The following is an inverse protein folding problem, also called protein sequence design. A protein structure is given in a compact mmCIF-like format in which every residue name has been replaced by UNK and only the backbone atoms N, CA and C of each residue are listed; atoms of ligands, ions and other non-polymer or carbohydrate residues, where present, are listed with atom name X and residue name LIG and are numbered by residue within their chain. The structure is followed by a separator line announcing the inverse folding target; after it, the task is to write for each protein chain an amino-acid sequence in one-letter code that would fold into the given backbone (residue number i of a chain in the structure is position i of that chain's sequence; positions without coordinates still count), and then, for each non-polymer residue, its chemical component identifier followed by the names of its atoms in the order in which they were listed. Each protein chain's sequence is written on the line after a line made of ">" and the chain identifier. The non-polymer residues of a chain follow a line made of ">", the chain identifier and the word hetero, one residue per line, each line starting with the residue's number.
data_IF_019151469957
#
_entry.id   IF_019151469957
#
_cell.length_a   1.000
_cell.length_b   1.000
_cell.length_c   1.000
_cell.angle_alpha   90.00
_cell.angle_beta   90.00
_cell.angle_gamma   90.00
#
_symmetry.space_group_name_H-M   'P 1'
#
loop_
_entity.id
_entity.type
_entity.pdbx_description
1 polymer ?
#
# COMPACT_ATOMS: atom_id res chain seq x y z
N UNK A 1 68.95 33.31 -6.52
CA UNK A 1 68.26 32.01 -5.87
C UNK A 1 66.31 32.53 -6.43
N UNK A 2 65.79 31.19 -6.96
CA UNK A 2 64.06 31.30 -7.19
C UNK A 2 63.52 30.10 -6.69
N UNK A 3 62.56 30.04 -5.83
CA UNK A 3 61.73 28.98 -4.76
C UNK A 3 61.00 28.69 -6.23
N UNK A 4 60.79 27.50 -6.17
CA UNK A 4 59.28 27.36 -6.69
C UNK A 4 58.48 26.27 -5.53
N UNK A 5 57.06 26.92 -5.12
CA UNK A 5 56.19 26.31 -4.37
C UNK A 5 55.92 24.83 -4.90
N UNK A 6 55.82 23.60 -4.15
CA UNK A 6 55.36 22.77 -4.56
C UNK A 6 54.01 22.59 -4.24
N UNK A 7 52.72 22.60 -5.51
CA UNK A 7 51.70 22.40 -4.87
C UNK A 7 51.23 21.63 -4.55
N UNK A 8 50.70 20.86 -3.30
CA UNK A 8 50.41 19.45 -3.14
C UNK A 8 48.86 19.67 -3.38
N UNK A 9 48.51 18.51 -4.25
CA UNK A 9 47.07 18.53 -4.67
C UNK A 9 46.72 17.40 -4.00
N UNK A 10 45.60 17.99 -2.93
CA UNK A 10 45.21 17.05 -2.04
C UNK A 10 44.15 16.12 -2.90
N UNK A 11 44.09 14.98 -3.06
CA UNK A 11 43.10 14.25 -3.82
C UNK A 11 42.25 14.34 -2.96
N UNK A 12 40.74 14.89 -3.02
CA UNK A 12 39.82 14.61 -2.17
C UNK A 12 38.72 13.58 -2.57
N UNK A 13 39.34 12.46 -2.26
CA UNK A 13 38.01 11.29 -2.72
C UNK A 13 36.64 11.47 -2.28
N UNK A 14 36.18 12.09 -3.11
CA UNK A 14 34.66 12.13 -3.15
C UNK A 14 33.62 10.94 -2.91
N UNK A 15 33.55 10.37 -1.40
CA UNK A 15 32.71 9.15 -0.82
C UNK A 15 31.20 10.27 -1.04
N UNK A 16 31.09 9.84 -2.19
CA UNK A 16 29.15 10.13 -2.81
C UNK A 16 28.44 9.28 -1.67
N UNK A 17 27.87 9.51 -0.76
CA UNK A 17 26.84 8.53 0.01
C UNK A 17 25.79 7.55 -1.25
N UNK A 18 26.03 6.23 -1.05
CA UNK A 18 25.16 5.85 -2.15
C UNK A 18 23.61 6.20 -1.34
N UNK A 19 22.67 6.98 -2.09
CA UNK A 19 21.45 6.80 -1.73
C UNK A 19 20.69 5.67 -1.99
N UNK A 20 20.20 5.10 -0.72
CA UNK A 20 19.81 3.57 -0.69
C UNK A 20 18.37 3.96 -1.33
N UNK A 21 18.87 3.13 -2.31
CA UNK A 21 17.47 2.50 -3.74
C UNK A 21 17.19 1.55 -3.06
N UNK A 22 16.29 1.01 -2.44
CA UNK A 22 15.29 0.99 -2.91
C UNK A 22 15.29 -0.19 -4.27
N UNK A 23 15.61 -1.46 -4.44
CA UNK A 23 15.81 -1.56 -6.31
C UNK A 23 14.86 -3.18 -5.89
N UNK A 24 14.27 -3.52 -7.20
CA UNK A 24 12.99 -4.44 -7.25
C UNK A 24 14.07 -5.82 -7.38
N UNK A 25 13.82 -7.31 -6.41
CA UNK A 25 13.62 -8.06 -7.14
C UNK A 25 13.68 -9.10 -8.00
N UNK A 26 15.12 -9.61 -9.03
CA UNK A 26 15.14 -9.52 -10.47
C UNK A 26 14.29 -11.18 -10.46
N UNK A 27 13.43 -11.34 -11.23
CA UNK A 27 12.48 -12.74 -11.10
C UNK A 27 11.58 -12.92 -10.17
N UNK A 28 11.28 -11.78 -9.84
CA UNK A 28 10.26 -12.27 -8.63
C UNK A 28 8.80 -11.65 -9.54
N UNK A 29 8.71 -11.11 -10.67
CA UNK A 29 7.96 -10.48 -11.32
C UNK A 29 6.57 -11.73 -11.69
N UNK A 30 5.41 -11.25 -11.67
CA UNK A 30 4.21 -12.26 -12.11
C UNK A 30 3.17 -11.41 -12.64
N UNK A 31 2.18 -11.87 -13.47
CA UNK A 31 1.03 -11.53 -14.12
C UNK A 31 -0.05 -12.47 -14.08
N UNK A 32 -1.14 -11.54 -13.69
CA UNK A 32 -3.07 -11.92 -13.45
C UNK A 32 -3.40 -11.43 -13.58
N UNK A 33 -4.19 -11.16 -15.56
CA UNK A 33 -4.67 -10.62 -16.13
C UNK A 33 -4.43 -9.29 -16.08
N UNK A 34 -5.36 -8.76 -16.04
CA UNK A 34 -5.33 -6.63 -15.82
C UNK A 34 -3.93 -6.39 -14.44
N UNK A 35 -3.69 -7.52 -13.70
CA UNK A 35 -2.80 -6.73 -12.55
C UNK A 35 -1.34 -7.46 -13.00
N UNK A 36 -0.20 -6.60 -12.57
CA UNK A 36 1.52 -6.72 -12.51
C UNK A 36 1.60 -6.93 -10.87
N UNK A 37 2.56 -7.31 -10.95
CA UNK A 37 3.23 -7.78 -9.57
C UNK A 37 4.76 -8.32 -9.12
N UNK A 38 5.27 -8.17 -7.99
CA UNK A 38 6.65 -9.22 -7.94
C UNK A 38 7.59 -8.50 -6.49
N UNK A 39 8.40 -8.57 -5.89
CA UNK A 39 8.90 -8.48 -4.60
C UNK A 39 10.07 -7.29 -4.59
N UNK A 40 10.53 -7.48 -3.30
CA UNK A 40 10.82 -6.18 -2.99
C UNK A 40 11.91 -6.16 -1.79
N UNK A 41 13.02 -5.80 -2.13
CA UNK A 41 14.02 -5.98 -0.38
C UNK A 41 14.69 -3.92 0.13
N UNK A 42 15.26 -4.36 1.07
CA UNK A 42 15.37 -2.66 1.92
C UNK A 42 16.47 -2.28 0.82
N UNK A 43 16.68 -0.82 1.25
CA UNK A 43 17.76 0.42 1.14
C UNK A 43 19.00 -0.57 1.93
N UNK A 44 19.00 -1.13 2.61
CA UNK A 44 19.87 -2.32 2.48
C UNK A 44 20.04 -4.04 2.43
N UNK A 45 19.00 -4.12 1.38
CA UNK A 45 18.86 -5.86 1.12
C UNK A 45 18.33 -6.52 1.07
N UNK A 46 17.50 -6.83 2.34
CA UNK A 46 17.09 -7.70 2.23
C UNK A 46 15.26 -7.83 2.38
N UNK A 47 14.42 -9.08 2.67
CA UNK A 47 13.45 -8.91 1.85
C UNK A 47 12.03 -7.72 2.34
N UNK A 48 11.43 -7.58 2.20
CA UNK A 48 10.44 -6.52 2.33
C UNK A 48 8.52 -7.01 2.34
N UNK A 49 8.22 -6.82 1.18
CA UNK A 49 6.94 -7.47 0.68
C UNK A 49 7.10 -7.60 -0.92
N UNK A 50 5.68 -8.79 -1.16
CA UNK A 50 5.23 -8.53 -2.26
C UNK A 50 4.04 -7.50 -2.52
N UNK A 51 3.68 -7.37 -3.95
CA UNK A 51 2.85 -6.41 -4.04
C UNK A 51 2.09 -7.30 -5.74
N UNK A 52 0.55 -6.35 -5.65
CA UNK A 52 0.21 -6.63 -7.36
C UNK A 52 -0.49 -5.34 -7.39
N UNK A 53 -0.57 -4.58 -8.49
CA UNK A 53 -0.96 -3.38 -8.81
C UNK A 53 -1.75 -3.69 -10.28
N UNK A 54 -2.49 -2.57 -10.50
CA UNK A 54 -3.74 -2.17 -11.63
C UNK A 54 -3.81 -0.73 -12.22
N UNK A 55 -3.39 -0.16 -13.06
CA UNK A 55 -3.35 0.92 -13.57
C UNK A 55 -4.21 1.17 -14.34
N UNK A 56 -5.22 2.98 -14.62
CA UNK A 56 -6.22 3.00 -15.17
C UNK A 56 -6.49 3.90 -16.21
N UNK A 57 -6.91 3.97 -16.98
CA UNK A 57 -7.14 4.70 -18.09
C UNK A 57 -7.38 6.25 -18.11
N UNK A 58 -7.29 6.19 -16.80
CA UNK A 58 -7.86 7.49 -16.26
C UNK A 58 -6.76 8.32 -15.68
N UNK A 59 -5.73 7.35 -15.75
CA UNK A 59 -3.94 7.82 -14.85
C UNK A 59 -4.00 7.12 -13.29
N UNK A 60 -5.17 6.72 -12.98
CA UNK A 60 -5.09 6.33 -11.17
C UNK A 60 -4.42 4.94 -11.54
N UNK A 61 -3.61 4.70 -9.92
CA UNK A 61 -3.59 3.26 -9.81
C UNK A 61 -3.95 2.87 -8.87
N UNK A 62 -4.32 1.66 -8.56
CA UNK A 62 -4.79 0.95 -7.34
C UNK A 62 -3.48 -0.71 -6.99
N UNK A 63 -3.27 -0.49 -6.14
CA UNK A 63 -1.88 -0.91 -5.30
C UNK A 63 -2.26 -1.47 -4.19
N UNK A 64 -1.57 -2.69 -4.30
CA UNK A 64 -1.95 -3.79 -2.78
C UNK A 64 -0.86 -4.37 -2.73
N UNK A 65 0.06 -4.68 -1.07
CA UNK A 65 0.82 -4.74 -0.78
C UNK A 65 0.85 -5.78 0.29
N UNK A 66 2.01 -6.87 0.44
CA UNK A 66 1.41 -8.64 1.79
C UNK A 66 2.88 -8.14 1.90
N UNK A 67 2.72 -7.73 2.94
CA UNK A 67 4.26 -7.68 4.14
C UNK A 67 4.11 -9.08 4.82
N UNK A 68 5.29 -9.47 5.91
CA UNK A 68 5.94 -10.32 6.26
C UNK A 68 5.77 -10.62 7.75
N UNK A 69 4.75 -9.32 8.17
CA UNK A 69 4.26 -9.19 9.64
C UNK A 69 2.58 -9.21 9.42
N UNK A 70 2.31 -10.21 8.28
CA UNK A 70 0.91 -10.58 8.23
C UNK A 70 -0.27 -9.21 8.47
N UNK A 71 0.69 -8.46 7.79
CA UNK A 71 0.05 -6.83 6.95
C UNK A 71 -0.47 -6.65 5.43
N UNK A 72 -1.75 -6.48 5.42
CA UNK A 72 -1.93 -5.90 3.83
C UNK A 72 -2.02 -4.76 4.03
N UNK A 73 -1.98 -3.94 2.57
CA UNK A 73 -2.29 -2.75 2.23
C UNK A 73 -2.49 -2.57 1.03
N UNK A 74 -4.16 -1.24 1.00
CA UNK A 74 -4.80 -1.42 -0.43
C UNK A 74 -4.07 0.79 -0.51
N UNK A 75 -3.79 0.91 -1.50
CA UNK A 75 -3.16 2.22 -1.96
C UNK A 75 -3.48 2.25 -3.18
N UNK A 76 -4.07 3.77 -3.15
CA UNK A 76 -4.52 4.35 -4.53
C UNK A 76 -3.55 5.54 -4.59
N UNK A 77 -3.46 5.82 -6.10
CA UNK A 77 -3.20 7.37 -6.72
C UNK A 77 -3.97 7.89 -7.33
N UNK A 78 -3.79 9.14 -7.34
CA UNK A 78 -4.77 10.22 -8.54
C UNK A 78 -3.58 11.05 -9.04
N UNK A 79 -4.10 11.47 -10.23
CA UNK A 79 -2.74 12.02 -10.91
C UNK A 79 -3.27 13.10 -10.59
N UNK A 80 -4.09 14.09 -10.60
CA UNK A 80 -4.57 15.57 -10.13
C UNK A 80 -4.41 16.16 -8.79
N UNK A 81 -4.58 15.10 -7.39
CA UNK A 81 -4.83 15.40 -6.04
C UNK A 81 -3.19 14.94 -5.68
N UNK A 82 -2.44 15.94 -4.41
CA UNK A 82 -1.29 15.19 -3.78
C UNK A 82 -1.41 15.22 -2.29
N UNK A 83 -1.37 14.49 -1.76
CA UNK A 83 -1.45 14.31 -0.36
C UNK A 83 -0.34 14.67 0.12
N UNK A 84 -0.47 14.97 1.54
CA UNK A 84 0.21 15.51 2.97
C UNK A 84 1.20 14.26 3.15
N UNK A 85 2.28 13.79 3.23
CA UNK A 85 2.58 12.57 4.03
C UNK A 85 2.51 12.61 5.37
N UNK A 86 1.61 11.39 5.81
CA UNK A 86 1.24 10.77 7.33
C UNK A 86 0.24 11.89 7.96
N UNK A 87 -0.63 12.20 6.84
CA UNK A 87 -1.86 12.32 7.10
C UNK A 87 -2.81 11.46 7.12
N UNK A 88 -3.51 11.49 8.17
CA UNK A 88 -4.26 10.59 8.73
C UNK A 88 -6.17 10.95 8.62
N UNK A 89 -6.82 10.30 8.19
CA UNK A 89 -8.36 10.12 7.61
C UNK A 89 -9.05 9.04 8.17
N UNK A 90 -10.54 9.12 8.01
CA UNK A 90 -11.37 8.15 7.89
C UNK A 90 -11.36 7.71 6.68
N UNK A 91 -11.02 6.19 5.89
CA UNK A 91 -11.68 5.73 4.91
C UNK A 91 -12.15 4.51 5.11
N UNK A 92 -13.17 4.52 4.14
CA UNK A 92 -14.20 3.28 3.75
C UNK A 92 -13.93 2.84 2.70
N UNK A 93 -13.09 1.10 2.83
CA UNK A 93 -12.75 0.42 1.80
C UNK A 93 -14.41 -0.46 1.76
N UNK A 94 -14.83 -0.50 0.42
CA UNK A 94 -16.35 -1.42 0.03
C UNK A 94 -15.80 -2.27 -1.07
N UNK A 95 -16.38 -3.71 -1.10
CA UNK A 95 -16.63 -4.67 -2.05
C UNK A 95 -18.16 -4.03 -2.90
N UNK A 96 -18.45 -4.69 -3.62
CA UNK A 96 -19.96 -4.84 -4.37
C UNK A 96 -20.76 -5.28 -3.17
N UNK A 97 -20.33 -6.19 -2.16
CA UNK A 97 -21.17 -6.85 -1.60
C UNK A 97 -20.19 -6.93 0.00
N UNK A 98 -21.03 -7.38 0.57
CA UNK A 98 -20.79 -7.10 2.56
C UNK A 98 -21.31 -5.34 2.73
N UNK A 99 -19.96 -5.63 4.16
CA UNK A 99 -19.90 -4.29 4.93
C UNK A 99 -18.69 -3.36 5.00
N UNK A 100 -18.99 -2.13 4.91
CA UNK A 100 -17.75 -1.14 3.99
C UNK A 100 -16.55 -1.82 5.72
N UNK A 101 -15.48 -1.68 5.47
CA UNK A 101 -14.08 -1.93 5.63
C UNK A 101 -13.40 -0.60 6.31
N UNK A 102 -14.26 0.01 7.17
CA UNK A 102 -14.01 1.36 8.08
C UNK A 102 -12.62 1.09 8.69
N UNK A 103 -11.63 2.09 8.39
CA UNK A 103 -10.40 2.36 9.33
C UNK A 103 -9.96 3.56 9.19
N UNK A 104 -8.45 3.89 10.02
CA UNK A 104 -7.79 4.98 9.60
C UNK A 104 -6.81 4.80 8.20
N UNK A 105 -7.11 5.66 7.61
CA UNK A 105 -6.51 5.82 6.25
C UNK A 105 -5.12 6.79 6.37
N UNK A 106 -4.09 6.64 5.90
CA UNK A 106 -2.52 7.34 5.84
C UNK A 106 -2.14 7.70 4.56
N UNK A 107 -1.67 8.74 4.39
CA UNK A 107 -1.25 9.50 3.49
C UNK A 107 0.29 8.55 3.29
N UNK A 108 1.08 8.06 2.68
CA UNK A 108 2.05 7.30 2.67
C UNK A 108 3.36 8.18 2.02
N UNK A 109 3.34 8.74 0.80
CA UNK A 109 3.34 10.14 0.33
C UNK A 109 2.60 11.15 -0.12
N UNK A 110 2.98 11.80 -1.45
CA UNK A 110 2.64 12.90 -2.01
C UNK A 110 1.56 12.22 -2.72
N UNK A 111 1.84 11.10 -3.41
CA UNK A 111 1.20 10.35 -4.45
C UNK A 111 0.60 9.56 -4.43
N UNK A 112 0.64 8.70 -3.41
CA UNK A 112 -0.41 7.39 -2.50
C UNK A 112 -1.09 7.54 -1.61
N UNK A 113 -1.59 7.78 -0.87
CA UNK A 113 -3.10 7.38 -0.02
C UNK A 113 -3.74 5.96 0.02
N UNK A 114 -3.85 5.19 1.39
CA UNK A 114 -4.99 4.58 1.56
C UNK A 114 -4.55 4.17 3.07
N UNK A 115 -5.15 2.53 2.81
CA UNK A 115 -5.44 1.56 4.48
C UNK A 115 -4.72 0.31 4.63
N UNK A 116 -4.39 0.32 5.89
CA UNK A 116 -3.36 -0.85 6.33
C UNK A 116 -4.25 -2.19 7.33
N UNK A 117 -4.72 -3.24 7.05
CA UNK A 117 -5.09 -3.73 7.30
C UNK A 117 -4.34 -5.59 8.38
N UNK A 118 -4.39 -5.94 9.35
CA UNK A 118 -3.93 -6.87 10.03
C UNK A 118 -4.78 -8.23 9.24
N UNK A 119 -3.69 -9.41 9.32
CA UNK A 119 -3.94 -10.38 8.42
C UNK A 119 -4.23 -10.49 7.05
N UNK A 120 -3.43 -11.08 6.36
CA UNK A 120 -3.53 -11.11 4.77
C UNK A 120 -4.13 -12.13 4.36
N UNK A 121 -5.11 -13.01 5.34
CA UNK A 121 -5.80 -14.20 4.98
C UNK A 121 -7.26 -13.12 4.88
N UNK A 122 -7.86 -12.47 5.70
CA UNK A 122 -9.12 -12.22 6.14
C UNK A 122 -9.53 -10.91 5.12
N UNK A 123 -8.07 -10.29 5.17
CA UNK A 123 -7.78 -8.87 3.84
C UNK A 123 -8.03 -9.55 2.46
N UNK A 124 -8.04 -10.84 2.33
CA UNK A 124 -7.69 -11.56 0.88
C UNK A 124 -8.90 -12.04 0.62
N UNK A 125 -9.57 -12.72 1.79
CA UNK A 125 -11.17 -13.08 1.34
C UNK A 125 -12.17 -12.29 1.45
N UNK A 126 -11.86 -10.69 2.19
CA UNK A 126 -12.71 -9.78 1.73
C UNK A 126 -12.87 -8.96 0.39
N UNK A 127 -11.43 -8.66 -0.23
CA UNK A 127 -10.82 -8.41 -1.38
C UNK A 127 -11.58 -9.31 -2.31
N UNK A 128 -11.54 -10.37 -2.53
CA UNK A 128 -12.30 -11.77 -3.38
C UNK A 128 -13.97 -11.05 -3.31
N UNK A 129 -14.51 -10.69 -2.43
CA UNK A 129 -16.02 -10.68 -2.67
C UNK A 129 -16.60 -10.05 -3.45
N UNK A 130 -15.83 -9.36 -4.48
CA UNK A 130 -16.38 -8.37 -5.17
C UNK A 130 -15.51 -8.79 -6.51
N UNK A 131 -16.01 -7.79 -7.70
CA UNK A 131 -15.15 -7.66 -8.64
C UNK A 131 -14.95 -5.80 -9.25
N UNK A 132 -16.17 -5.13 -8.37
CA UNK A 132 -15.38 -3.89 -8.11
C UNK A 132 -15.30 -3.47 -6.50
N UNK A 133 -14.27 -2.93 -5.91
CA UNK A 133 -13.76 -1.92 -5.00
C UNK A 133 -13.90 -0.84 -4.95
N UNK A 134 -14.70 -0.14 -3.78
CA UNK A 134 -14.83 1.36 -4.13
C UNK A 134 -14.25 2.30 -2.75
N UNK A 135 -13.49 3.07 -2.93
CA UNK A 135 -12.83 3.76 -1.83
C UNK A 135 -13.76 5.17 -1.20
N UNK A 136 -13.88 5.80 -0.36
CA UNK A 136 -14.61 6.50 0.59
C UNK A 136 -14.10 7.41 1.63
N UNK A 137 -13.55 8.73 0.99
CA UNK A 137 -12.65 8.97 2.35
C UNK A 137 -11.80 10.40 1.98
N UNK A 138 -11.48 11.52 2.42
CA UNK A 138 -10.62 13.19 1.82
C UNK A 138 -11.52 13.33 0.95
N UNK A 139 -12.90 13.17 -0.03
CA UNK A 139 -13.63 14.34 -0.44
C UNK A 139 -13.34 13.04 -1.57
N UNK A 140 -12.60 12.13 -1.67
CA UNK A 140 -12.67 11.24 -2.86
C UNK A 140 -13.75 10.05 -2.45
N UNK A 141 -14.22 9.66 -3.94
CA UNK A 141 -15.76 8.56 -3.66
C UNK A 141 -15.29 7.82 -4.84
N UNK A 142 -13.78 7.27 -5.60
CA UNK A 142 -13.66 6.11 -6.38
C UNK A 142 -13.94 5.12 -5.82
N UNK A 143 -14.66 4.15 -7.65
CA UNK A 143 -15.18 2.85 -7.99
C UNK A 143 -13.42 2.55 -9.23
N UNK A 144 -12.88 1.34 -8.36
CA UNK A 144 -12.26 0.67 -9.16
C UNK A 144 -12.78 -0.74 -9.67
N UNK A 145 -12.76 -1.01 -10.88
CA UNK A 145 -12.83 -2.30 -11.42
C UNK A 145 -11.30 -3.07 -11.16
N UNK A 146 -11.73 -4.39 -10.37
CA UNK A 146 -11.00 -5.36 -9.54
C UNK A 146 -10.70 -6.76 -10.43
N UNK A 147 -11.42 -6.64 -11.56
CA UNK A 147 -11.54 -7.99 -12.39
C UNK A 147 -10.04 -8.52 -12.00
N UNK A 148 -9.81 -9.90 -11.82
CA UNK A 148 -8.56 -10.69 -11.70
C UNK A 148 -8.10 -10.72 -10.48
N UNK A 149 -8.42 -9.47 -9.62
CA UNK A 149 -8.04 -9.27 -8.06
C UNK A 149 -7.73 -11.28 -7.28
N UNK A 150 -8.61 -11.67 -7.40
CA UNK A 150 -8.36 -13.23 -7.10
C UNK A 150 -7.10 -14.00 -7.35
N UNK A 151 -6.87 -13.97 -8.79
CA UNK A 151 -5.67 -14.71 -9.28
C UNK A 151 -4.08 -13.42 -8.69
N UNK A 152 -4.57 -12.79 -8.93
CA UNK A 152 -3.67 -11.73 -8.64
C UNK A 152 -3.34 -11.72 -6.64
N UNK A 153 -3.98 -11.79 -6.11
CA UNK A 153 -3.57 -12.22 -4.54
C UNK A 153 -3.00 -13.65 -4.44
N UNK A 154 -3.48 -14.86 -5.11
CA UNK A 154 -2.89 -16.14 -5.14
C UNK A 154 -1.35 -15.63 -5.73
N UNK A 155 -0.83 -15.12 -6.88
CA UNK A 155 0.40 -15.04 -7.35
C UNK A 155 1.34 -13.96 -6.05
N UNK A 156 1.12 -13.02 -5.49
CA UNK A 156 1.42 -11.93 -4.27
C UNK A 156 1.19 -13.00 -3.27
N UNK A 157 0.51 -14.18 -2.83
CA UNK A 157 1.08 -14.68 -1.73
C UNK A 157 1.89 -15.84 -1.74
N UNK A 158 1.96 -16.43 -3.29
CA UNK A 158 3.16 -17.00 -3.61
C UNK A 158 4.27 -16.96 -3.16
N UNK A 159 3.89 -15.72 -3.66
CA UNK A 159 5.41 -14.42 -4.03
C UNK A 159 6.32 -14.47 -2.51
N UNK A 160 4.90 -14.16 -1.64
CA UNK A 160 5.19 -13.67 -0.25
C UNK A 160 6.16 -15.10 0.39
N UNK A 161 5.47 -16.17 0.26
CA UNK A 161 5.74 -17.25 0.53
C UNK A 161 7.34 -18.40 0.35
N UNK A 162 7.42 -17.08 -1.18
CA UNK A 162 8.85 -17.72 -1.82
C UNK A 162 9.97 -17.01 -1.08
N UNK A 163 9.75 -15.80 -1.26
CA UNK A 163 10.53 -14.68 -0.62
C UNK A 163 10.76 -14.83 0.93
N UNK A 164 10.25 -14.92 1.59
CA UNK A 164 10.10 -14.93 3.01
C UNK A 164 11.00 -16.48 3.17
N UNK A 165 10.43 -18.01 2.66
CA UNK A 165 10.87 -19.39 3.12
C UNK A 165 12.04 -19.47 2.84
N UNK A 166 12.78 -18.70 1.69
CA UNK A 166 14.03 -19.19 0.81
C UNK A 166 15.35 -18.35 1.13
N UNK A 167 15.52 -18.44 2.90
CA UNK A 167 16.69 -18.18 3.92
C UNK A 167 16.91 -16.18 3.47
N UNK A 168 16.40 -15.91 2.67
CA UNK A 168 16.15 -14.80 3.34
C UNK A 168 15.69 -14.28 4.37
N UNK A 169 16.74 -12.70 4.71
CA UNK A 169 16.92 -12.48 5.86
C UNK A 169 15.66 -11.71 5.69
N UNK A 170 14.83 -11.36 6.73
CA UNK A 170 13.60 -10.61 6.55
C UNK A 170 13.67 -9.25 7.44
N UNK A 171 13.08 -7.70 6.81
CA UNK A 171 13.38 -6.76 6.94
C UNK A 171 14.36 -6.22 6.25
N UNK A 172 13.85 -5.02 5.31
CA UNK A 172 12.54 -4.05 5.21
C UNK A 172 12.87 -3.66 3.70
N UNK A 173 12.50 -2.15 3.51
CA UNK A 173 11.95 -1.38 2.34
C UNK A 173 12.22 -0.91 0.98
N UNK A 174 11.18 -1.14 -0.57
CA UNK A 174 12.04 -0.90 -1.93
C UNK A 174 10.66 -0.18 -3.04
N UNK A 175 10.77 0.23 -3.89
CA UNK A 175 11.88 0.25 -5.33
C UNK A 175 11.80 0.93 -6.10
N UNK A 176 12.54 1.23 -7.23
CA UNK A 176 12.49 1.70 -8.31
C UNK A 176 12.13 0.84 -9.52
N UNK A 177 10.78 0.53 -9.30
CA UNK A 177 9.49 0.12 -10.35
C UNK A 177 8.70 1.50 -10.34
N UNK A 178 8.67 2.70 -11.00
CA UNK A 178 8.45 4.05 -10.86
C UNK A 178 7.82 4.93 -9.02
N UNK A 179 9.00 4.09 -8.71
CA UNK A 179 9.10 4.28 -7.15
C UNK A 179 7.79 4.34 -6.02
N UNK A 180 7.46 2.59 -5.71
CA UNK A 180 5.81 2.62 -4.77
C UNK A 180 6.14 2.92 -3.19
N UNK A 181 5.02 3.67 -3.01
CA UNK A 181 4.74 4.37 -1.63
C UNK A 181 6.28 4.07 -0.57
N UNK A 182 6.57 5.28 -0.42
CA UNK A 182 7.50 4.81 0.63
C UNK A 182 7.24 4.82 1.85
N UNK A 183 7.48 3.23 2.29
CA UNK A 183 7.03 2.25 3.16
C UNK A 183 6.97 3.06 4.74
N UNK A 184 6.04 3.24 5.82
CA UNK A 184 5.49 4.04 6.46
C UNK A 184 6.59 2.62 7.50
N UNK A 185 6.74 3.22 8.82
CA UNK A 185 7.58 2.30 9.80
C UNK A 185 6.60 1.32 10.49
N UNK A 186 6.10 0.30 9.47
CA UNK A 186 5.05 -1.07 9.84
C UNK A 186 5.49 -1.73 11.22
N UNK A 187 6.56 -1.10 11.61
CA UNK A 187 6.61 -1.44 13.29
C UNK A 187 5.99 -1.52 14.35
N UNK A 188 4.83 -0.57 14.03
CA UNK A 188 3.83 -0.15 14.64
C UNK A 188 2.08 -0.04 13.97
N UNK A 189 1.85 -1.49 14.09
CA UNK A 189 0.42 -1.53 13.36
C UNK A 189 -0.12 -0.80 14.27
N UNK A 190 -1.38 0.19 13.53
CA UNK A 190 -2.20 0.92 14.12
C UNK A 190 -3.79 0.24 14.07
N UNK A 191 -3.81 -1.03 14.15
CA UNK A 191 -4.50 -2.42 13.94
C UNK A 191 -6.16 -1.72 13.63
N UNK A 192 -6.74 -1.35 12.78
CA UNK A 192 -8.33 -1.40 12.38
C UNK A 192 -8.72 -2.63 12.44
N UNK A 193 -8.57 -3.77 13.45
CA UNK A 193 -9.17 -5.05 13.52
C UNK A 193 -10.68 -5.38 12.78
N UNK A 194 -10.19 -6.47 11.62
CA UNK A 194 -11.35 -6.69 11.15
C UNK A 194 -12.34 -7.64 12.07
N UNK A 195 -13.66 -6.75 12.70
CA UNK A 195 -14.47 -7.39 13.79
C UNK A 195 -14.88 -8.29 14.03
N UNK A 196 -14.20 -9.92 15.01
CA UNK A 196 -14.35 -11.02 15.37
C UNK A 196 -15.72 -10.47 16.64
N UNK A 197 -16.59 -9.63 16.07
CA UNK A 197 -17.88 -8.75 16.95
C UNK A 197 -19.26 -9.44 17.20
N UNK A 198 -19.22 -10.86 17.40
CA UNK A 198 -20.40 -11.56 18.37
C UNK A 198 -20.79 -11.29 19.73
N UNK A 199 -22.00 -10.14 20.33
CA UNK A 199 -22.36 -9.98 21.07
C UNK A 199 -23.62 -8.63 20.92
N UNK A 200 -24.49 -9.68 21.41
CA UNK A 200 -25.86 -9.03 21.98
C UNK A 200 -25.61 -7.69 23.71
N UNK A 201 -25.78 -6.44 23.23
CA UNK A 201 -25.62 -5.32 23.76
C UNK A 201 -26.42 -4.12 23.98
N UNK A 202 -26.90 -3.78 25.39
CA UNK A 202 -28.56 -2.83 25.03
C UNK A 202 -28.23 -1.69 24.74
N UNK A 203 -29.04 -1.10 24.25
CA UNK A 203 -29.40 0.39 24.50
C UNK A 203 -28.91 1.40 25.52
N UNK A 204 -28.76 2.58 25.27
CA UNK A 204 -29.76 3.81 25.36
C UNK A 204 -29.25 4.77 24.42
N UNK A 205 -29.81 5.77 23.41
CA UNK A 205 -29.81 7.22 23.79
C UNK A 205 -28.93 8.21 22.95
N UNK A 206 -29.15 8.24 21.36
CA UNK A 206 -28.88 9.10 20.60
C UNK A 206 -29.64 9.49 19.68
N UNK A 207 -30.49 10.89 19.80
CA UNK A 207 -31.09 11.53 18.15
C UNK A 207 -30.69 11.89 17.13
N UNK A 208 -30.74 12.09 15.91
CA UNK A 208 -31.02 12.76 15.02
C UNK A 208 -31.39 11.68 13.62
N UNK A 209 -32.86 12.97 13.25
CA UNK A 209 -32.77 12.92 11.88
C UNK A 209 -33.24 11.62 10.80
N UNK A 210 -34.47 11.20 11.04
CA UNK A 210 -35.15 10.57 9.79
C UNK A 210 -36.43 11.28 9.35
N UNK A 211 -36.77 10.76 8.07
CA UNK A 211 -36.45 10.48 6.74
C UNK A 211 -36.87 11.66 5.35
N UNK A 212 -35.53 11.69 4.01
CA UNK A 212 -36.41 11.98 3.13
C UNK A 212 -37.29 10.97 2.28
N UNK A 213 -38.50 11.35 1.55
CA UNK A 213 -37.89 11.85 0.42
C UNK A 213 -39.14 12.94 -0.03
N UNK A 214 -39.47 13.56 -1.04
CA UNK A 214 -39.42 13.35 -2.43
C UNK A 214 -39.60 14.59 -3.58
N UNK A 215 -40.34 14.75 -4.98
CA UNK A 215 -39.64 15.63 -5.94
C UNK A 215 -40.36 16.32 -6.67
N UNK A 216 -40.25 17.72 -7.05
CA UNK A 216 -40.74 18.37 -8.47
C UNK A 216 -41.79 18.50 -8.05
N UNK A 217 -42.47 19.65 -9.17
CA UNK A 217 -41.66 20.15 -10.05
C UNK A 217 -40.23 20.42 -10.33
#
# INVERSE_FOLDING_TARGET
>A
MRLLPLSFAVLAASLSPALAEVTEIPGSQFEAGNWVGGAYTDDAGAFSYCYATVSYVNGQTLWIGLYPNDTLAILFSQPDVKFQPGEKFELWVMMETGLPAIGNGEAWDADYAGITYDGIGPSVDFLNSGRYLRMLGMGIDDGFDVDGIGPAMVEARDCLARQSGAGGRVLDSTPGAKAPPKVPDLTRPKTSGVGSGGGLGTRPGGALGTPAPKPQP
#
